data_IF_444341528819
#
_entry.id   IF_444341528819
#
_cell.length_a   1.000
_cell.length_b   1.000
_cell.length_c   1.000
_cell.angle_alpha   90.00
_cell.angle_beta   90.00
_cell.angle_gamma   90.00
#
_symmetry.space_group_name_H-M   'P 1'
#
loop_
_entity.id
_entity.type
_entity.pdbx_description
1 polymer ?
#
# COMPACT_ATOMS: atom_id res chain seq x y z
N UNK A 1 4.51 10.86 -8.87
CA UNK A 1 4.26 9.91 -7.60
C UNK A 1 3.09 9.33 -7.42
N UNK A 2 2.43 8.25 -7.93
CA UNK A 2 1.36 7.88 -8.50
C UNK A 2 0.38 7.61 -6.70
N UNK A 3 -0.45 7.78 -6.93
CA UNK A 3 -1.03 7.45 -5.70
C UNK A 3 -1.56 6.55 -5.08
N UNK A 4 -1.33 5.33 -6.22
CA UNK A 4 -1.39 3.89 -5.66
C UNK A 4 -0.05 3.43 -5.16
N UNK A 5 1.32 3.93 -5.83
CA UNK A 5 2.64 3.27 -5.03
C UNK A 5 2.52 4.11 -3.63
N UNK A 6 2.23 5.24 -3.81
CA UNK A 6 1.87 5.59 -1.63
C UNK A 6 1.44 5.28 -0.61
N UNK A 7 -0.26 4.40 -1.35
CA UNK A 7 -0.97 3.79 -0.67
C UNK A 7 -0.33 2.04 -0.39
N UNK A 8 0.40 1.57 -1.26
CA UNK A 8 1.15 0.25 -1.30
C UNK A 8 1.91 0.56 -0.18
N UNK A 9 3.05 1.80 -0.65
CA UNK A 9 4.08 2.56 0.40
C UNK A 9 3.80 2.53 2.40
N UNK A 10 2.91 2.98 2.42
CA UNK A 10 2.13 3.28 3.39
C UNK A 10 1.50 2.29 4.04
N UNK A 11 0.73 1.24 3.05
CA UNK A 11 0.52 -0.48 3.54
C UNK A 11 1.73 -0.98 3.70
N UNK A 12 2.86 -1.10 3.36
CA UNK A 12 4.00 -2.06 3.51
C UNK A 12 4.83 -1.28 4.97
N UNK A 13 4.75 -0.18 5.13
CA UNK A 13 5.14 0.42 6.22
C UNK A 13 6.68 1.36 6.04
N UNK A 14 6.46 1.72 4.18
CA UNK A 14 7.80 2.09 3.75
C UNK A 14 7.54 3.94 4.08
N UNK A 15 6.37 3.75 3.99
CA UNK A 15 5.85 5.83 3.69
C UNK A 15 4.67 6.07 4.65
N UNK A 16 4.32 6.80 5.33
CA UNK A 16 3.46 7.48 6.24
C UNK A 16 2.92 8.43 5.43
N UNK A 17 1.55 8.24 5.56
CA UNK A 17 0.41 9.31 5.26
C UNK A 17 0.90 11.02 5.36
N UNK A 18 1.03 11.04 6.89
CA UNK A 18 2.05 12.22 7.58
C UNK A 18 3.11 12.82 6.95
N UNK A 19 4.14 12.08 6.46
CA UNK A 19 5.16 12.66 5.75
C UNK A 19 4.40 13.06 3.82
N UNK A 20 3.42 13.23 4.07
CA UNK A 20 3.31 13.48 2.43
C UNK A 20 2.13 14.43 2.71
N UNK A 21 1.40 15.17 3.69
CA UNK A 21 0.36 15.65 4.20
C UNK A 21 -0.86 15.11 3.40
N UNK A 22 -0.98 14.27 3.55
CA UNK A 22 -1.88 13.61 2.43
C UNK A 22 -3.47 12.95 3.68
N UNK A 23 -4.39 12.92 3.33
CA UNK A 23 -5.50 12.76 4.12
C UNK A 23 -6.13 11.29 3.19
N UNK A 24 -6.06 10.31 3.91
CA UNK A 24 -6.55 9.21 3.39
C UNK A 24 -8.32 9.13 3.54
N UNK A 25 -8.93 8.62 2.22
CA UNK A 25 -10.38 8.42 1.94
C UNK A 25 -10.46 6.95 2.77
N UNK A 26 -11.88 6.94 2.94
CA UNK A 26 -12.25 5.86 3.74
C UNK A 26 -12.30 4.42 2.84
N UNK A 27 -12.47 4.48 0.88
CA UNK A 27 -11.74 3.58 0.88
C UNK A 27 -10.53 2.82 0.29
N UNK A 28 -9.77 4.29 0.44
CA UNK A 28 -8.06 4.35 0.51
C UNK A 28 -7.51 3.53 1.46
N UNK A 29 -8.18 3.66 2.76
CA UNK A 29 -7.78 2.94 3.82
C UNK A 29 -8.46 1.37 4.18
N UNK A 30 -9.31 1.32 3.39
CA UNK A 30 -9.84 -0.15 2.89
C UNK A 30 -8.73 -0.72 2.11
N UNK A 31 -8.31 0.03 0.89
CA UNK A 31 -7.45 -0.65 0.47
C UNK A 31 -6.05 -0.91 0.92
N UNK A 32 -5.69 0.32 2.01
CA UNK A 32 -4.13 -0.10 2.70
C UNK A 32 -4.25 -1.39 3.19
N UNK A 33 -5.54 -1.57 3.74
CA UNK A 33 -5.98 -2.56 4.57
C UNK A 33 -5.77 -3.90 3.66
N UNK A 34 -6.13 -3.87 2.95
CA UNK A 34 -6.36 -5.21 1.75
C UNK A 34 -4.76 -5.97 1.41
N UNK A 35 -3.80 -4.52 1.38
CA UNK A 35 -2.50 -4.99 0.65
C UNK A 35 -1.91 -5.54 2.58
N UNK A 36 -2.08 -4.59 3.79
CA UNK A 36 -1.69 -5.17 4.88
C UNK A 36 -1.66 -6.93 5.09
N UNK A 37 -3.27 -7.66 4.75
CA UNK A 37 -3.40 -8.52 4.85
C UNK A 37 -3.20 -9.22 4.05
N UNK A 38 -3.03 -9.02 2.71
CA UNK A 38 -2.30 -9.93 1.38
C UNK A 38 -0.74 -9.97 1.76
N UNK A 39 -0.05 -8.92 2.11
CA UNK A 39 1.66 -8.77 2.23
C UNK A 39 1.74 -10.25 3.44
N UNK A 40 0.73 -9.77 4.84
CA UNK A 40 0.60 -10.61 5.89
C UNK A 40 0.42 -12.16 5.51
N UNK A 41 -0.53 -12.18 5.08
CA UNK A 41 -0.48 -13.84 4.16
C UNK A 41 0.33 -14.28 3.47
N UNK A 42 1.03 -13.40 2.47
CA UNK A 42 2.40 -13.95 1.67
C UNK A 42 3.39 -14.41 3.22
N UNK A 43 3.76 -13.05 4.00
CA UNK A 43 4.76 -13.66 4.75
C UNK A 43 4.46 -14.58 5.47
N UNK A 44 3.51 -15.04 5.81
CA UNK A 44 2.95 -16.19 6.66
C UNK A 44 3.31 -17.49 5.70
N UNK A 45 2.71 -18.20 4.25
CA UNK A 45 3.17 -18.45 3.09
C UNK A 45 4.93 -18.48 3.03
N UNK A 46 5.48 -18.07 2.97
CA UNK A 46 6.80 -17.49 2.78
C UNK A 46 7.27 -17.40 1.22
N UNK A 47 6.24 -16.68 1.16
CA UNK A 47 5.87 -16.18 -0.35
C UNK A 47 6.34 -14.24 -0.70
N UNK A 48 6.80 -14.19 -1.36
CA UNK A 48 7.06 -12.32 -1.88
C UNK A 48 6.11 -11.83 -2.54
N UNK A 49 5.59 -11.50 -1.93
CA UNK A 49 4.58 -10.18 -3.06
C UNK A 49 5.37 -8.94 -3.64
N UNK A 50 5.09 -8.82 -4.80
CA UNK A 50 5.46 -7.63 -5.71
C UNK A 50 4.23 -6.69 -6.13
N UNK A 51 4.25 -5.41 -5.79
CA UNK A 51 3.24 -4.82 -6.03
C UNK A 51 3.75 -4.23 -7.22
N UNK A 52 2.65 -4.14 -7.83
CA UNK A 52 3.21 -3.33 -9.58
C UNK A 52 1.60 -2.11 -9.38
N UNK A 53 2.10 -1.04 -9.12
CA UNK A 53 0.85 0.15 -9.44
C UNK A 53 1.52 0.54 -11.06
N UNK A 54 0.34 0.50 -12.27
CA UNK A 54 0.94 1.16 -13.43
C UNK A 54 1.30 2.64 -13.29
N UNK A 55 1.98 3.05 -14.25
CA UNK A 55 2.44 4.38 -14.12
C UNK A 55 1.59 4.70 -15.11
N UNK A 56 0.23 5.80 -14.43
CA UNK A 56 -0.25 6.30 -15.47
C UNK A 56 0.65 6.82 -16.65
N UNK A 57 0.34 7.11 -17.58
CA UNK A 57 0.85 7.53 -18.98
C UNK A 57 0.65 8.69 -18.87
#
# INVERSE_FOLDING_TARGET
MNREYLLIGIALGAEKAEDYDIILTEEEKERIKRYQEESAKAKKEGRHIVWYAPDDE
#
